data_IF_156095860063
#
_entry.id   IF_156095860063
#
_cell.length_a   1.000
_cell.length_b   1.000
_cell.length_c   1.000
_cell.angle_alpha   90.00
_cell.angle_beta   90.00
_cell.angle_gamma   90.00
#
_symmetry.space_group_name_H-M   'P 1'
#
loop_
_entity.id
_entity.type
_entity.pdbx_description
1 polymer ?
#
# COMPACT_ATOMS: atom_id res chain seq x y z
N UNK A 1 18.40 4.13 -12.68
CA UNK A 1 17.66 5.80 -13.80
C UNK A 1 17.32 4.96 -14.63
N UNK A 2 15.81 5.06 -14.93
CA UNK A 2 14.95 4.45 -15.98
C UNK A 2 14.34 6.11 -17.07
N UNK A 3 15.13 5.39 -18.34
CA UNK A 3 14.99 6.32 -19.14
C UNK A 3 13.25 6.29 -20.22
N UNK A 4 12.57 6.71 -20.53
CA UNK A 4 11.33 6.98 -21.24
C UNK A 4 11.68 7.99 -22.74
N UNK A 5 11.06 7.25 -23.56
CA UNK A 5 11.18 8.13 -25.22
C UNK A 5 9.28 8.07 -25.09
N UNK A 6 8.93 9.51 -25.04
CA UNK A 6 7.07 9.84 -25.81
C UNK A 6 7.53 10.29 -27.05
N UNK A 7 6.58 9.70 -27.66
CA UNK A 7 6.38 9.90 -29.40
C UNK A 7 5.22 9.41 -29.92
N UNK A 8 4.90 10.40 -31.27
CA UNK A 8 3.22 10.56 -31.55
C UNK A 8 3.68 9.19 -32.53
N UNK A 9 2.78 8.13 -32.54
CA UNK A 9 2.48 7.12 -33.51
C UNK A 9 1.52 7.24 -34.24
N UNK A 10 0.85 6.28 -35.23
CA UNK A 10 -0.44 5.99 -36.07
C UNK A 10 -1.46 6.05 -34.85
N UNK A 11 -1.80 5.32 -33.24
CA UNK A 11 -1.86 4.96 -32.74
C UNK A 11 -1.88 6.15 -31.23
N UNK A 12 -1.73 7.46 -31.54
CA UNK A 12 -1.80 8.67 -30.79
C UNK A 12 -0.01 8.72 -29.98
N UNK A 13 -0.28 9.37 -28.80
CA UNK A 13 0.92 9.35 -27.91
C UNK A 13 1.42 8.19 -27.61
N UNK A 14 2.42 8.04 -27.49
CA UNK A 14 3.09 6.56 -26.50
C UNK A 14 4.22 7.10 -25.95
N UNK A 15 4.31 6.27 -24.64
CA UNK A 15 5.56 6.34 -23.83
C UNK A 15 6.50 4.56 -24.22
N UNK A 16 7.86 4.64 -24.79
CA UNK A 16 8.54 3.70 -24.52
C UNK A 16 9.31 3.71 -23.66
N UNK A 17 9.48 2.46 -23.00
CA UNK A 17 10.88 2.49 -22.31
C UNK A 17 11.83 2.14 -22.98
N UNK A 18 13.08 3.08 -22.71
CA UNK A 18 14.43 2.76 -23.45
C UNK A 18 15.12 1.50 -23.82
N UNK A 19 15.08 0.86 -22.57
CA UNK A 19 15.33 -0.81 -22.14
C UNK A 19 14.97 -1.68 -23.07
N UNK A 20 13.43 -1.53 -23.44
CA UNK A 20 12.45 -2.72 -24.13
C UNK A 20 12.65 -2.55 -25.63
N UNK A 21 13.47 -1.26 -26.20
CA UNK A 21 14.29 -0.81 -27.34
C UNK A 21 14.72 -1.54 -28.21
N UNK A 22 14.62 -2.40 -29.38
CA UNK A 22 15.12 -3.34 -29.78
C UNK A 22 16.07 -2.73 -30.72
N UNK A 23 15.66 -2.40 -31.63
CA UNK A 23 16.75 -1.05 -33.02
C UNK A 23 16.40 0.25 -33.31
N UNK A 24 17.16 1.01 -33.55
CA UNK A 24 17.17 2.17 -34.33
C UNK A 24 18.00 1.90 -35.59
N UNK A 25 16.58 3.10 -36.30
CA UNK A 25 17.28 3.22 -37.64
C UNK A 25 17.14 4.76 -37.32
N UNK A 26 18.72 5.68 -38.15
CA UNK A 26 18.51 6.67 -38.55
C UNK A 26 18.07 6.80 -40.14
N UNK A 27 16.54 7.99 -40.19
CA UNK A 27 16.71 8.15 -41.20
C UNK A 27 17.28 9.96 -41.38
N UNK A 28 16.88 9.93 -42.97
CA UNK A 28 16.75 11.41 -43.19
C UNK A 28 15.48 12.23 -42.81
N UNK A 29 14.47 11.87 -42.50
CA UNK A 29 13.45 12.69 -42.41
C UNK A 29 13.27 13.45 -41.14
N UNK A 30 12.84 14.84 -41.21
CA UNK A 30 12.90 15.72 -40.49
C UNK A 30 11.95 15.14 -38.85
N UNK A 31 12.27 15.39 -37.96
CA UNK A 31 11.57 15.06 -36.76
C UNK A 31 10.55 16.64 -36.65
N UNK A 32 8.88 15.64 -36.44
CA UNK A 32 7.90 16.34 -36.14
C UNK A 32 7.63 16.36 -35.15
N UNK A 33 7.44 17.76 -35.00
CA UNK A 33 7.05 17.51 -33.18
C UNK A 33 5.72 18.15 -32.84
N UNK A 34 4.41 17.70 -32.31
CA UNK A 34 2.95 18.55 -32.61
C UNK A 34 3.61 19.91 -31.77
N UNK A 35 2.72 21.14 -32.47
CA UNK A 35 3.00 22.32 -31.93
C UNK A 35 2.56 22.70 -30.41
N UNK A 36 1.57 22.29 -30.30
CA UNK A 36 0.67 22.34 -28.69
C UNK A 36 1.55 20.56 -27.42
N UNK A 37 2.59 20.43 -28.26
CA UNK A 37 3.31 19.24 -27.49
C UNK A 37 4.02 19.93 -25.99
N UNK A 38 3.73 19.41 -24.75
CA UNK A 38 3.99 19.86 -23.86
C UNK A 38 4.51 18.49 -23.05
N UNK A 39 6.10 18.29 -22.69
CA UNK A 39 6.67 17.08 -21.99
C UNK A 39 6.11 16.98 -20.44
N UNK A 40 6.08 18.03 -19.67
CA UNK A 40 5.74 17.99 -18.69
C UNK A 40 4.42 17.70 -18.11
N UNK A 41 3.35 18.03 -19.57
CA UNK A 41 2.26 17.12 -19.31
C UNK A 41 1.69 16.30 -19.46
N UNK A 42 2.60 15.69 -20.61
CA UNK A 42 2.67 14.25 -21.18
C UNK A 42 3.01 13.31 -20.12
N UNK A 43 4.47 13.80 -19.59
CA UNK A 43 4.69 12.96 -18.50
C UNK A 43 3.87 12.84 -17.26
N UNK A 44 2.55 13.77 -16.77
CA UNK A 44 1.81 13.84 -15.66
C UNK A 44 0.95 12.95 -16.01
N UNK A 45 -0.09 12.97 -17.05
CA UNK A 45 -0.28 12.35 -18.10
C UNK A 45 -0.10 10.43 -18.04
N UNK A 46 1.31 10.34 -18.20
CA UNK A 46 1.77 9.00 -17.68
C UNK A 46 1.96 8.80 -16.50
N UNK A 47 2.22 9.00 -15.60
CA UNK A 47 2.71 8.68 -14.33
C UNK A 47 0.53 9.05 -13.54
N UNK A 48 0.28 9.50 -13.82
CA UNK A 48 -1.31 9.50 -13.73
C UNK A 48 -1.71 7.82 -13.95
N UNK A 49 -1.75 7.24 -15.66
CA UNK A 49 -2.08 6.21 -16.23
C UNK A 49 -1.32 5.56 -15.00
N UNK A 50 -0.12 5.33 -14.98
CA UNK A 50 1.11 4.44 -14.45
C UNK A 50 0.34 3.94 -12.85
N UNK A 51 -0.27 5.13 -11.99
CA UNK A 51 -0.40 4.84 -10.90
C UNK A 51 -1.87 4.73 -10.68
N UNK A 52 -2.66 4.70 -11.61
CA UNK A 52 -4.08 3.92 -11.82
C UNK A 52 -3.80 2.80 -12.12
N UNK A 53 -3.15 2.22 -13.13
CA UNK A 53 -2.33 0.50 -12.93
C UNK A 53 -1.77 0.00 -11.64
N UNK A 54 -1.33 0.95 -11.07
CA UNK A 54 -0.50 0.55 -10.16
C UNK A 54 -1.93 0.68 -8.56
N UNK A 55 -2.72 1.01 -8.65
CA UNK A 55 -4.27 0.97 -7.71
C UNK A 55 -5.24 0.36 -8.40
N UNK A 56 -4.87 -1.27 -8.68
CA UNK A 56 -6.28 -1.55 -8.79
C UNK A 56 -7.01 -2.06 -7.80
N UNK A 57 -6.66 -2.07 -6.70
CA UNK A 57 -7.21 -2.92 -4.99
C UNK A 57 -7.25 -1.34 -4.34
N UNK A 58 -8.31 -1.01 -3.73
CA UNK A 58 -8.37 0.17 -2.75
C UNK A 58 -9.13 -0.06 -1.79
N UNK A 59 -8.73 0.27 -0.19
CA UNK A 59 -9.81 -0.50 0.72
C UNK A 59 -9.75 0.31 1.59
N UNK A 60 -10.76 0.48 2.20
CA UNK A 60 -11.29 1.26 3.49
C UNK A 60 -10.74 1.12 5.04
N UNK A 61 -9.88 1.91 5.24
CA UNK A 61 -9.91 1.45 6.86
C UNK A 61 -9.94 2.72 7.93
N UNK A 62 -10.21 2.43 9.29
CA UNK A 62 -10.12 3.04 10.44
C UNK A 62 -8.95 3.47 10.73
N UNK A 63 -8.75 4.42 11.09
CA UNK A 63 -7.29 4.74 11.83
C UNK A 63 -7.22 5.51 13.10
N UNK A 64 -6.75 5.75 14.05
CA UNK A 64 -6.35 7.30 14.59
C UNK A 64 -5.59 7.73 14.06
N UNK A 65 -5.62 9.54 14.40
CA UNK A 65 -5.39 10.41 13.44
C UNK A 65 -3.41 10.69 13.26
N UNK A 66 -3.05 10.27 14.52
CA UNK A 66 -1.75 10.11 14.96
C UNK A 66 -1.33 9.11 13.92
N UNK A 67 -0.92 8.08 13.78
CA UNK A 67 -0.80 6.54 13.12
C UNK A 67 -0.89 6.97 11.55
N UNK A 68 -2.45 7.63 11.35
CA UNK A 68 -2.93 7.92 10.20
C UNK A 68 -1.75 9.07 9.27
N UNK A 69 -0.73 9.78 9.84
CA UNK A 69 0.23 10.21 8.79
C UNK A 69 1.54 9.60 8.60
N UNK A 70 2.21 8.23 9.08
CA UNK A 70 2.75 7.69 8.47
C UNK A 70 1.70 6.63 7.42
N UNK A 71 0.63 6.14 7.56
CA UNK A 71 -0.03 5.53 7.01
C UNK A 71 -0.29 6.63 5.12
N UNK A 72 -0.59 7.79 5.76
CA UNK A 72 -0.14 8.92 4.35
C UNK A 72 1.34 8.66 3.56
N UNK A 73 1.95 8.62 4.51
CA UNK A 73 3.92 8.43 4.18
C UNK A 73 3.48 7.39 3.04
N UNK A 74 3.22 6.71 3.49
CA UNK A 74 3.50 4.83 3.24
C UNK A 74 2.72 4.86 1.84
N UNK A 75 1.68 5.58 2.16
CA UNK A 75 0.35 5.10 0.52
C UNK A 75 0.77 6.40 -0.05
N UNK A 76 1.17 7.39 -0.06
CA UNK A 76 1.56 8.93 -0.89
C UNK A 76 0.14 9.07 -1.37
N UNK A 77 0.28 8.93 -3.24
CA UNK A 77 -0.26 9.10 -4.33
C UNK A 77 -1.76 8.10 -4.34
N UNK A 78 -1.85 6.98 -2.96
CA UNK A 78 -2.68 6.00 -2.98
C UNK A 78 -3.58 5.95 -1.82
N UNK A 79 -3.61 7.11 -0.67
CA UNK A 79 -4.00 7.65 -0.18
C UNK A 79 -5.06 8.93 0.00
N UNK A 80 -6.46 8.41 0.70
CA UNK A 80 -7.41 9.73 0.20
C UNK A 80 -7.71 9.81 1.86
N UNK A 81 -8.02 10.24 2.60
CA UNK A 81 -9.04 11.16 3.80
C UNK A 81 -10.01 10.92 3.19
N UNK A 82 -11.47 9.67 3.76
CA UNK A 82 -12.59 10.38 3.23
C UNK A 82 -13.46 10.64 4.16
N UNK A 83 -13.22 10.40 5.66
CA UNK A 83 -13.97 11.38 6.87
C UNK A 83 -13.53 10.84 8.16
N UNK A 84 -13.72 11.74 8.95
CA UNK A 84 -13.39 12.14 10.17
C UNK A 84 -14.55 11.18 10.86
N UNK A 85 -14.77 10.11 11.97
CA UNK A 85 -15.28 9.29 13.00
C UNK A 85 -15.32 10.13 13.97
N UNK A 86 -16.88 9.72 14.65
CA UNK A 86 -17.34 10.16 16.07
C UNK A 86 -16.88 9.95 17.32
N UNK A 87 -15.90 8.78 17.09
CA UNK A 87 -14.87 8.24 18.07
C UNK A 87 -13.64 8.87 17.59
N UNK A 88 -13.17 10.00 17.17
CA UNK A 88 -12.15 10.92 16.33
C UNK A 88 -11.26 9.62 16.01
N UNK A 89 -11.24 8.85 14.88
CA UNK A 89 -10.79 8.19 14.10
C UNK A 89 -11.04 8.71 12.67
N UNK A 90 -10.00 8.47 11.83
CA UNK A 90 -10.55 9.03 10.69
C UNK A 90 -10.36 7.97 9.62
N UNK A 91 -11.61 7.79 8.89
CA UNK A 91 -11.99 6.94 7.87
C UNK A 91 -10.75 7.08 6.22
N UNK A 92 -10.22 6.47 5.96
CA UNK A 92 -9.07 6.96 4.78
C UNK A 92 -9.15 5.31 4.10
N UNK A 93 -8.89 5.67 2.35
CA UNK A 93 -8.80 4.73 1.12
C UNK A 93 -7.76 4.89 1.00
N UNK A 94 -6.93 3.67 0.54
CA UNK A 94 -5.46 3.38 0.67
C UNK A 94 -5.10 1.97 -0.23
N UNK A 95 -4.46 2.54 -1.64
CA UNK A 95 -4.58 1.36 -2.60
C UNK A 95 -3.12 0.85 -3.11
N UNK A 96 -3.18 -0.31 -3.64
CA UNK A 96 -2.21 -1.44 -4.16
C UNK A 96 -3.09 -2.19 -5.37
N UNK A 97 -1.81 -2.36 -5.91
CA UNK A 97 -1.75 -3.26 -7.04
C UNK A 97 -2.65 -4.22 -6.95
N UNK A 98 -2.55 -5.07 -5.75
CA UNK A 98 -3.07 -6.91 -5.60
C UNK A 98 -3.55 -6.56 -4.38
N UNK A 99 -4.82 -7.72 -3.88
CA UNK A 99 -5.39 -7.98 -2.65
C UNK A 99 -4.32 -7.96 -1.64
N UNK A 100 -3.07 -8.74 -1.78
CA UNK A 100 -2.19 -9.56 -1.08
C UNK A 100 -1.44 -8.88 -1.05
N UNK A 101 -0.73 -7.79 -2.19
CA UNK A 101 0.19 -6.76 -1.70
C UNK A 101 -0.19 -5.69 -0.80
N UNK A 102 -1.69 -5.10 -1.10
CA UNK A 102 -2.41 -4.21 -0.43
C UNK A 102 -2.38 -4.89 1.65
N UNK A 103 -2.53 -6.07 1.72
CA UNK A 103 -2.62 -6.72 2.86
C UNK A 103 -1.59 -6.74 3.59
N UNK A 104 -0.55 -7.31 3.01
CA UNK A 104 0.86 -7.61 3.74
C UNK A 104 1.21 -5.82 4.31
N UNK A 105 1.27 -4.94 3.51
CA UNK A 105 1.61 -3.66 3.73
C UNK A 105 0.64 -2.94 4.88
N UNK A 106 -0.44 -3.25 4.81
CA UNK A 106 -1.47 -3.05 5.99
C UNK A 106 -0.84 -3.92 7.37
N UNK A 107 -0.93 -5.24 6.98
CA UNK A 107 -0.25 -6.38 8.28
C UNK A 107 0.54 -5.59 9.56
N UNK A 108 1.52 -4.82 8.95
CA UNK A 108 2.70 -3.94 9.41
C UNK A 108 1.81 -3.43 10.92
N UNK A 109 0.63 -2.65 10.32
CA UNK A 109 0.10 -1.60 11.38
C UNK A 109 -0.34 -2.37 12.31
N UNK A 110 -0.80 -3.86 12.88
CA UNK A 110 -1.54 -4.49 13.34
C UNK A 110 -2.29 -3.73 13.90
N UNK A 111 -2.68 -4.13 15.16
CA UNK A 111 -3.98 -3.75 15.54
C UNK A 111 -4.42 -1.72 15.85
N UNK A 112 -3.20 -1.02 15.20
CA UNK A 112 -3.70 0.39 15.12
C UNK A 112 -4.66 0.69 14.24
N UNK A 113 -4.73 -0.04 13.14
CA UNK A 113 -6.38 -0.01 12.05
C UNK A 113 -7.14 -1.36 12.01
N UNK A 114 -8.32 -1.05 11.61
CA UNK A 114 -9.40 -2.02 11.11
C UNK A 114 -9.58 -1.79 9.27
N UNK A 115 -9.69 -2.63 9.11
CA UNK A 115 -9.97 -2.88 7.49
C UNK A 115 -11.51 -2.93 7.14
N UNK A 116 -11.90 -2.22 6.91
CA UNK A 116 -13.73 -2.23 6.73
C UNK A 116 -14.01 -3.17 5.45
N UNK A 117 -13.12 -3.20 4.52
CA UNK A 117 -13.35 -4.05 3.09
C UNK A 117 -11.94 -3.34 1.78
N UNK A 118 -11.72 -4.18 0.87
CA UNK A 118 -13.19 -5.51 0.56
C UNK A 118 -12.50 -6.80 1.47
N UNK A 119 -13.45 -7.49 1.35
CA UNK A 119 -13.18 -8.84 1.79
C UNK A 119 -11.97 -9.36 1.42
N UNK A 120 -11.98 -9.56 0.50
CA UNK A 120 -10.66 -10.28 -0.45
C UNK A 120 -9.01 -10.19 0.81
N UNK A 121 -9.04 -8.50 0.90
CA UNK A 121 -7.80 -7.93 1.65
C UNK A 121 -8.38 -8.44 3.18
N UNK A 122 -9.03 -8.53 3.81
CA UNK A 122 -9.35 -9.00 5.03
C UNK A 122 -9.03 -10.60 5.07
N UNK A 123 -9.35 -11.10 3.94
CA UNK A 123 -9.35 -12.71 3.60
C UNK A 123 -7.61 -13.04 3.85
N UNK A 124 -6.77 -11.97 2.95
CA UNK A 124 -5.22 -12.21 3.26
C UNK A 124 -4.94 -11.50 4.63
N UNK A 125 -5.34 -10.49 5.19
CA UNK A 125 -5.18 -9.93 6.48
C UNK A 125 -5.15 -11.04 7.94
N UNK A 126 -6.36 -11.94 7.54
CA UNK A 126 -6.22 -13.40 8.17
C UNK A 126 -5.90 -14.44 8.35
N UNK A 127 -5.16 -14.82 6.92
CA UNK A 127 -4.38 -15.68 6.47
C UNK A 127 -2.37 -15.23 7.15
N UNK A 128 -2.13 -13.81 6.82
CA UNK A 128 -1.12 -13.67 7.96
C UNK A 128 -1.28 -13.88 8.82
N UNK A 129 -2.13 -13.28 9.91
CA UNK A 129 -2.49 -13.57 10.94
C UNK A 129 -2.33 -15.28 11.86
N UNK A 130 -3.11 -15.43 11.20
CA UNK A 130 -2.61 -16.99 11.46
C UNK A 130 -1.35 -17.65 10.89
N UNK A 131 -0.58 -17.64 10.17
CA UNK A 131 1.05 -17.78 9.70
C UNK A 131 1.80 -17.38 10.74
N UNK A 132 1.29 -16.15 11.05
CA UNK A 132 1.85 -15.46 12.31
C UNK A 132 2.24 -16.16 13.71
N UNK A 133 0.59 -16.00 14.11
CA UNK A 133 0.61 -17.18 15.32
C UNK A 133 0.79 -18.41 15.46
N UNK A 134 1.00 -19.05 14.11
CA UNK A 134 1.35 -20.69 13.97
C UNK A 134 3.05 -20.77 14.07
N UNK A 135 3.58 -19.67 13.77
CA UNK A 135 5.07 -19.63 13.74
C UNK A 135 5.54 -19.09 15.08
N UNK A 136 4.93 -18.37 15.64
CA UNK A 136 5.92 -17.04 16.66
C UNK A 136 4.31 -17.24 17.43
N UNK A 137 3.70 -17.67 18.38
CA UNK A 137 2.25 -18.21 19.25
C UNK A 137 3.64 -18.78 20.16
N UNK A 138 4.01 -18.34 20.94
CA UNK A 138 5.02 -19.20 22.53
C UNK A 138 3.99 -20.70 22.58
N UNK A 139 4.04 -21.57 22.62
CA UNK A 139 3.26 -22.70 23.56
C UNK A 139 3.54 -22.69 24.72
N UNK A 140 4.23 -21.61 25.66
CA UNK A 140 4.90 -21.36 27.03
C UNK A 140 3.75 -20.28 27.66
N UNK A 141 2.42 -20.28 27.35
CA UNK A 141 1.55 -19.23 27.97
C UNK A 141 0.18 -19.82 28.50
N UNK A 142 0.41 -20.92 28.79
CA UNK A 142 -0.65 -21.77 29.28
C UNK A 142 -1.09 -22.19 31.21
N UNK A 143 -0.09 -21.31 31.82
CA UNK A 143 0.30 -21.63 33.15
C UNK A 143 0.57 -20.68 34.27
N UNK A 144 -0.65 -19.26 33.98
CA UNK A 144 -0.78 -18.33 34.75
C UNK A 144 -1.34 -19.20 36.15
N UNK A 145 -1.87 -19.93 35.89
CA UNK A 145 -2.60 -20.65 37.24
C UNK A 145 -1.81 -21.81 38.18
N UNK A 146 -0.90 -21.37 37.79
CA UNK A 146 0.70 -22.41 38.72
C UNK A 146 0.73 -22.10 40.21
N UNK A 147 0.41 -20.63 40.21
CA UNK A 147 0.68 -19.48 41.30
C UNK A 147 -0.62 -19.98 42.87
N UNK A 148 0.22 -21.18 43.40
CA UNK A 148 -0.77 -21.24 44.80
C UNK A 148 -1.03 -20.55 45.71
N UNK A 149 -1.72 -20.50 46.59
CA UNK A 149 -2.77 -19.26 47.28
C UNK A 149 -1.50 -19.41 48.57
N UNK A 150 -0.87 -20.71 48.71
CA UNK A 150 0.53 -20.57 49.88
C UNK A 150 1.63 -19.39 49.26
N UNK A 151 2.11 -19.29 48.04
CA UNK A 151 2.97 -18.17 48.12
C UNK A 151 2.65 -16.91 47.66
N UNK A 152 1.42 -16.34 48.19
CA UNK A 152 1.10 -15.07 48.86
C UNK A 152 1.24 -14.92 49.95
N UNK A 153 0.81 -15.67 50.92
CA UNK A 153 0.96 -15.61 52.01
C UNK A 153 3.01 -15.59 52.65
N UNK A 154 3.52 -15.66 51.98
CA UNK A 154 4.82 -15.27 52.21
C UNK A 154 5.45 -14.15 52.37
N UNK A 155 4.84 -13.14 51.49
CA UNK A 155 5.08 -12.01 51.34
C UNK A 155 4.77 -10.93 51.94
N UNK A 156 4.24 -11.05 52.91
CA UNK A 156 3.19 -10.24 53.85
C UNK A 156 3.73 -9.80 55.13
N UNK A 157 5.12 -10.84 55.55
CA UNK A 157 5.63 -10.82 57.16
C UNK A 157 7.08 -9.83 57.10
N UNK A 158 6.60 -8.91 56.52
CA UNK A 158 7.95 -8.07 56.70
C UNK A 158 7.54 -6.49 56.83
#
# INVERSE_FOLDING_TARGET
>A
MVWYLVADTDGGMRTFRLSRVRSVVMTDDPVVRPPDFDLAEQWRSVVETIEEYRTTVRAVVRIAPGPAIGLRQQFASSFTELRRLDDGRVEVEVGASRPGILAEQLARWGSMLEVDGPDEVRAHLGRIGRELVERYADPVVTDVTGWSASERAAENEW
#
